data_IF_140107791058
#
_entry.id   IF_140107791058
#
_cell.length_a   1.000
_cell.length_b   1.000
_cell.length_c   1.000
_cell.angle_alpha   90.00
_cell.angle_beta   90.00
_cell.angle_gamma   90.00
#
_symmetry.space_group_name_H-M   'P 1'
#
loop_
_entity.id
_entity.type
_entity.pdbx_description
1 polymer ?
#
# COMPACT_ATOMS: atom_id res chain seq x y z
N UNK A 1 -9.27 19.25 28.87
CA UNK A 1 -7.57 19.12 29.25
C UNK A 1 -7.44 18.42 27.81
N UNK A 2 -8.22 18.01 26.57
CA UNK A 2 -7.57 17.62 25.83
C UNK A 2 -6.52 18.40 24.46
N UNK A 3 -7.31 19.58 24.40
CA UNK A 3 -6.61 20.48 23.96
C UNK A 3 -5.09 21.16 24.29
N UNK A 4 -4.81 20.99 25.34
CA UNK A 4 -4.06 21.21 26.31
C UNK A 4 -2.17 20.28 25.85
N UNK A 5 -3.03 18.63 26.21
CA UNK A 5 -2.05 18.39 25.34
C UNK A 5 -1.04 17.81 24.41
N UNK A 6 -2.30 17.82 22.85
CA UNK A 6 -2.15 18.06 21.58
C UNK A 6 -0.92 18.90 21.52
N UNK A 7 -0.77 19.90 22.35
CA UNK A 7 0.35 21.40 22.27
C UNK A 7 1.31 20.46 22.56
N UNK A 8 1.50 19.85 23.87
CA UNK A 8 2.88 19.30 24.34
C UNK A 8 3.47 18.24 24.05
N UNK A 9 2.88 17.12 23.19
CA UNK A 9 3.20 16.25 21.65
C UNK A 9 4.10 16.20 21.12
N UNK A 10 4.01 17.01 20.39
CA UNK A 10 4.92 17.35 19.47
C UNK A 10 6.38 16.78 19.39
N UNK A 11 6.56 15.51 18.70
CA UNK A 11 7.71 15.07 18.99
C UNK A 11 8.35 13.33 19.57
N UNK A 12 7.20 13.56 20.70
CA UNK A 12 8.06 12.19 21.81
C UNK A 12 6.81 10.68 21.13
N UNK A 13 7.50 10.03 20.68
CA UNK A 13 6.67 9.11 20.09
C UNK A 13 6.00 8.06 21.36
N UNK A 14 6.36 7.22 22.22
CA UNK A 14 6.29 6.32 22.81
C UNK A 14 5.12 7.13 23.68
N UNK A 15 5.22 8.29 23.92
CA UNK A 15 4.08 8.81 25.22
C UNK A 15 2.42 9.01 24.33
N UNK A 16 2.92 8.87 22.78
CA UNK A 16 1.59 9.25 22.08
C UNK A 16 0.97 7.44 21.67
N UNK A 17 1.43 6.94 21.69
CA UNK A 17 1.02 5.37 21.81
C UNK A 17 0.23 5.09 23.62
N UNK A 18 0.71 5.25 24.26
CA UNK A 18 -0.48 5.07 25.43
C UNK A 18 -1.01 6.62 25.48
N UNK A 19 -1.25 7.65 25.04
CA UNK A 19 -1.90 8.13 25.34
C UNK A 19 -3.49 7.51 24.70
N UNK A 20 -3.09 7.20 23.25
CA UNK A 20 -3.69 6.41 22.37
C UNK A 20 -4.75 5.78 23.08
N UNK A 21 -3.78 4.50 23.59
CA UNK A 21 -4.24 3.30 24.00
C UNK A 21 -5.02 4.09 25.98
N UNK A 22 -4.57 4.45 26.35
CA UNK A 22 -5.95 5.58 27.31
C UNK A 22 -7.34 6.00 26.86
N UNK A 23 -7.28 6.61 25.60
CA UNK A 23 -8.58 7.34 24.81
C UNK A 23 -9.40 6.15 24.74
N UNK A 24 -8.75 4.86 23.58
CA UNK A 24 -9.31 4.15 23.72
C UNK A 24 -10.46 3.15 24.70
N UNK A 25 -9.14 2.53 25.82
CA UNK A 25 -9.65 2.66 27.10
C UNK A 25 -10.91 2.77 27.78
N UNK A 26 -10.44 4.00 27.63
CA UNK A 26 -11.66 5.18 28.15
C UNK A 26 -13.08 4.73 27.08
N UNK A 27 -12.80 4.94 25.77
CA UNK A 27 -14.41 4.53 24.93
C UNK A 27 -15.03 3.10 25.19
N UNK A 28 -14.11 1.99 25.47
CA UNK A 28 -14.85 0.87 26.24
C UNK A 28 -15.36 0.55 27.41
N UNK A 29 -14.80 1.78 28.82
CA UNK A 29 -15.24 1.64 29.95
C UNK A 29 -16.35 2.73 30.04
N UNK A 30 -16.75 2.95 28.72
CA UNK A 30 -18.24 4.05 28.71
C UNK A 30 -19.24 2.92 28.14
N UNK A 31 -20.55 3.19 28.58
CA UNK A 31 -21.85 2.49 27.89
C UNK A 31 -21.98 3.10 26.63
N UNK A 32 -21.01 2.92 25.67
CA UNK A 32 -21.21 3.27 24.27
C UNK A 32 -21.69 2.18 23.44
N UNK A 33 -22.53 2.82 22.62
CA UNK A 33 -23.29 2.08 21.53
C UNK A 33 -21.83 1.19 20.83
N UNK A 34 -21.51 0.04 20.12
CA UNK A 34 -20.61 -0.82 19.22
C UNK A 34 -20.21 0.79 18.30
N UNK A 35 -21.12 0.87 17.35
CA UNK A 35 -21.29 1.83 16.15
C UNK A 35 -20.59 3.21 16.53
N UNK A 36 -20.41 3.56 17.98
CA UNK A 36 -19.97 4.97 18.70
C UNK A 36 -18.93 4.72 18.81
N UNK A 37 -18.42 3.63 19.07
CA UNK A 37 -16.60 3.24 19.75
C UNK A 37 -15.56 3.23 18.81
N UNK A 38 -17.05 2.80 17.46
CA UNK A 38 -16.45 2.21 16.20
C UNK A 38 -15.45 4.15 15.55
N UNK A 39 -16.71 4.72 15.24
CA UNK A 39 -16.68 6.00 14.84
C UNK A 39 -15.42 6.96 15.29
N UNK A 40 -15.79 6.78 17.18
CA UNK A 40 -14.62 7.76 17.88
C UNK A 40 -12.90 6.73 17.61
N UNK A 41 -13.00 5.90 17.43
CA UNK A 41 -11.90 5.48 17.20
C UNK A 41 -11.12 5.47 15.98
N UNK A 42 -11.97 5.92 15.15
CA UNK A 42 -11.26 5.93 13.40
C UNK A 42 -10.89 7.37 13.78
N UNK A 43 -11.72 8.81 14.69
CA UNK A 43 -11.55 9.85 14.78
C UNK A 43 -10.44 9.86 15.84
N UNK A 44 -9.76 9.06 16.57
CA UNK A 44 -8.49 9.32 17.08
C UNK A 44 -7.49 8.41 16.49
N UNK A 45 -7.94 7.91 15.18
CA UNK A 45 -6.76 6.99 15.07
C UNK A 45 -6.26 7.85 14.17
N UNK A 46 -7.17 8.58 12.99
CA UNK A 46 -6.47 9.75 11.95
C UNK A 46 -6.18 10.90 12.53
N UNK A 47 -6.47 10.98 13.95
CA UNK A 47 -5.80 12.77 15.00
C UNK A 47 -4.12 11.88 15.16
N UNK A 48 -3.82 10.69 15.11
CA UNK A 48 -2.87 10.34 16.07
C UNK A 48 -2.60 9.33 14.94
N UNK A 49 -1.97 9.39 13.85
CA UNK A 49 -0.63 8.63 13.22
C UNK A 49 -0.07 8.12 14.48
N UNK A 50 0.47 6.51 13.86
CA UNK A 50 0.97 5.73 14.66
C UNK A 50 2.59 5.25 13.71
N UNK A 51 3.45 5.06 14.05
CA UNK A 51 4.18 4.07 12.93
C UNK A 51 3.69 2.64 12.46
N UNK A 52 4.42 1.79 12.00
CA UNK A 52 3.39 0.59 11.79
C UNK A 52 3.95 -0.22 13.04
N UNK A 53 5.30 -0.32 13.98
CA UNK A 53 5.49 -1.09 14.72
C UNK A 53 4.82 -0.71 16.29
N UNK A 54 4.37 0.64 16.02
CA UNK A 54 3.53 1.18 17.21
C UNK A 54 1.94 0.31 17.32
N UNK A 55 1.83 0.79 15.73
CA UNK A 55 0.22 0.63 15.67
C UNK A 55 0.07 -0.77 15.74
N UNK A 56 0.90 -1.77 15.65
CA UNK A 56 0.62 -3.14 15.55
C UNK A 56 0.82 -3.97 17.01
N UNK A 57 1.85 -2.98 17.68
CA UNK A 57 2.37 -3.36 19.29
C UNK A 57 0.44 -2.84 19.71
N UNK A 58 -0.50 -1.81 19.81
CA UNK A 58 -1.57 -1.17 20.14
C UNK A 58 -2.39 -2.17 19.52
N UNK A 59 -2.58 -2.88 18.24
CA UNK A 59 -3.84 -3.53 18.44
C UNK A 59 -3.46 -4.90 18.70
N UNK A 60 -2.19 -4.88 19.55
CA UNK A 60 -1.97 -6.66 20.18
C UNK A 60 -2.76 -6.51 21.41
N UNK A 61 -2.66 -5.32 21.80
CA UNK A 61 -3.01 -4.73 23.19
C UNK A 61 -4.77 -4.74 23.12
N UNK A 62 -5.50 -4.33 22.55
CA UNK A 62 -6.90 -4.47 21.97
C UNK A 62 -7.31 -5.82 21.78
N UNK A 63 -6.39 -6.20 20.77
CA UNK A 63 -7.20 -7.74 20.92
C UNK A 63 -7.42 -8.45 22.46
N UNK A 64 -6.28 -8.35 23.27
CA UNK A 64 -6.15 -9.18 24.60
C UNK A 64 -7.19 -8.50 25.53
N UNK A 65 -7.51 -7.01 25.21
CA UNK A 65 -8.10 -6.62 25.88
C UNK A 65 -10.18 -7.43 25.61
N UNK A 66 -10.09 -7.09 24.13
CA UNK A 66 -11.44 -7.53 23.69
C UNK A 66 -11.43 -9.08 24.17
N UNK A 67 -10.83 -9.59 23.90
CA UNK A 67 -10.75 -11.23 24.08
C UNK A 67 -11.16 -11.32 26.07
N UNK A 68 -10.65 -11.17 26.89
CA UNK A 68 -10.99 -10.45 28.17
C UNK A 68 -12.50 -10.41 28.65
N UNK A 69 -13.05 -8.95 28.17
CA UNK A 69 -14.54 -8.60 27.93
C UNK A 69 -15.27 -9.30 26.91
N UNK A 70 -14.85 -10.60 26.38
CA UNK A 70 -16.07 -11.52 25.24
C UNK A 70 -16.43 -10.54 23.94
N UNK A 71 -16.31 -9.01 23.90
CA UNK A 71 -16.70 -8.45 23.55
C UNK A 71 -15.70 -8.03 21.99
N UNK A 72 -16.16 -8.92 20.84
CA UNK A 72 -15.16 -8.17 19.76
C UNK A 72 -15.62 -7.62 18.76
N UNK A 73 -14.83 -6.39 19.00
CA UNK A 73 -15.15 -5.14 17.95
C UNK A 73 -14.22 -5.19 16.99
N UNK A 74 -13.21 -5.97 16.17
CA UNK A 74 -12.14 -6.34 15.35
C UNK A 74 -13.27 -7.01 14.36
N UNK A 75 -13.63 -7.65 14.34
CA UNK A 75 -14.80 -7.96 12.80
C UNK A 75 -14.88 -7.07 11.53
N UNK A 76 -15.19 -6.09 12.28
CA UNK A 76 -16.03 -4.80 11.61
C UNK A 76 -14.15 -3.75 10.57
N UNK A 77 -13.92 -4.10 11.87
CA UNK A 77 -12.13 -2.86 11.70
C UNK A 77 -11.31 -3.70 10.96
N UNK A 78 -11.15 -5.08 11.04
CA UNK A 78 -10.75 -6.36 10.24
C UNK A 78 -10.84 -6.47 8.90
N UNK A 79 -12.63 -6.44 8.75
CA UNK A 79 -12.97 -6.57 7.74
C UNK A 79 -12.57 -5.32 6.69
N UNK A 80 -12.65 -4.10 7.18
CA UNK A 80 -12.04 -2.87 6.47
C UNK A 80 -10.93 -2.89 6.03
N UNK A 81 -10.18 -3.00 7.04
CA UNK A 81 -8.91 -3.21 7.18
C UNK A 81 -8.10 -3.49 5.49
N UNK A 82 -8.71 -5.17 5.74
CA UNK A 82 -8.62 -6.18 4.19
C UNK A 82 -9.41 -5.75 3.04
N UNK A 83 -10.20 -4.69 3.09
CA UNK A 83 -10.90 -4.25 2.33
C UNK A 83 -9.88 -3.26 1.77
N UNK A 84 -9.37 -2.30 2.55
CA UNK A 84 -8.59 -1.45 2.86
C UNK A 84 -7.17 -1.41 1.35
N UNK A 85 -6.76 -3.06 2.43
CA UNK A 85 -5.66 -3.49 1.83
C UNK A 85 -5.95 -4.32 0.45
N UNK A 86 -6.63 -4.78 -0.24
CA UNK A 86 -7.19 -5.14 -1.07
C UNK A 86 -7.22 -3.87 -2.36
N UNK A 87 -7.68 -2.61 -1.88
CA UNK A 87 -7.61 -1.59 -2.61
C UNK A 87 -6.38 -0.94 -3.12
N UNK A 88 -5.50 -1.02 -2.00
CA UNK A 88 -4.19 -0.37 -2.12
C UNK A 88 -3.06 -1.42 -2.89
N UNK A 89 -3.45 -2.60 -2.79
CA UNK A 89 -2.66 -3.99 -3.33
C UNK A 89 -3.10 -3.94 -4.83
N UNK A 90 -4.16 -3.28 -4.89
CA UNK A 90 -4.63 -3.66 -6.78
C UNK A 90 -4.09 -1.77 -7.35
N UNK A 91 -3.83 -1.11 -6.47
CA UNK A 91 -3.48 0.45 -7.25
C UNK A 91 -2.12 0.30 -7.40
N UNK A 92 -1.42 -0.53 -6.36
CA UNK A 92 0.17 -0.69 -6.66
C UNK A 92 0.58 -1.60 -7.74
N UNK A 93 -0.59 -2.66 -7.76
CA UNK A 93 -0.57 -3.27 -8.90
C UNK A 93 -0.60 -3.24 -9.98
N UNK A 94 -1.39 -1.98 -10.23
CA UNK A 94 -1.60 -1.46 -11.46
C UNK A 94 -0.54 -0.53 -11.92
N UNK A 95 -0.06 -0.13 -10.79
CA UNK A 95 1.05 0.84 -11.40
C UNK A 95 2.30 0.43 -11.43
N UNK A 96 3.04 -0.38 -11.17
CA UNK A 96 4.15 -1.47 -11.22
C UNK A 96 4.00 -1.95 -12.80
N UNK A 97 2.46 -2.85 -12.93
CA UNK A 97 2.33 -3.11 -13.76
C UNK A 97 2.47 -2.58 -15.49
N UNK A 98 1.92 -1.14 -15.52
CA UNK A 98 2.27 0.42 -16.31
C UNK A 98 3.30 0.08 -16.34
N UNK A 99 4.28 0.39 -15.56
CA UNK A 99 5.58 0.73 -15.47
C UNK A 99 6.09 -0.39 -16.37
N UNK A 100 5.82 -1.90 -15.95
CA UNK A 100 6.55 -2.72 -16.50
C UNK A 100 6.90 -2.74 -17.39
N UNK A 101 5.24 -2.83 -17.90
CA UNK A 101 4.99 -2.80 -19.10
C UNK A 101 5.90 -2.19 -20.19
N UNK A 102 5.18 -0.79 -19.93
CA UNK A 102 5.71 0.61 -20.84
C UNK A 102 7.65 -0.17 -20.96
N UNK A 103 8.72 -0.51 -19.58
CA UNK A 103 9.89 -0.62 -20.05
C UNK A 103 10.32 -1.79 -21.29
N UNK A 104 9.32 -2.91 -20.76
CA UNK A 104 9.11 -4.46 -22.00
C UNK A 104 9.17 -3.89 -23.18
N UNK A 105 7.72 -2.72 -23.46
CA UNK A 105 7.76 -2.75 -24.68
C UNK A 105 8.64 -1.85 -25.49
N UNK A 106 9.60 -0.68 -24.55
CA UNK A 106 10.31 0.25 -25.15
C UNK A 106 11.49 -0.98 -25.70
N UNK A 107 11.77 -2.11 -24.66
CA UNK A 107 12.79 -2.39 -25.38
C UNK A 107 12.38 -3.85 -26.39
N UNK A 108 11.16 -4.28 -26.40
CA UNK A 108 11.01 -5.14 -27.75
C UNK A 108 10.85 -4.50 -28.73
N UNK A 109 10.04 -3.05 -28.67
CA UNK A 109 9.86 -2.28 -30.21
C UNK A 109 11.81 -1.98 -30.28
N UNK A 110 12.61 -2.29 -29.40
CA UNK A 110 14.51 -1.32 -30.29
C UNK A 110 14.75 -2.71 -30.83
N UNK A 111 14.26 -4.16 -30.19
CA UNK A 111 14.50 -5.33 -30.90
C UNK A 111 13.89 -5.71 -31.75
N UNK A 112 12.83 -5.15 -32.29
CA UNK A 112 11.99 -5.87 -33.42
C UNK A 112 12.47 -4.43 -34.72
N UNK A 113 12.73 -3.47 -33.87
CA UNK A 113 13.06 -2.81 -35.15
C UNK A 113 14.60 -3.17 -35.58
N UNK A 114 15.82 -3.25 -34.81
CA UNK A 114 17.04 -3.82 -35.08
C UNK A 114 16.98 -4.79 -35.55
N UNK A 115 16.12 -6.13 -35.36
CA UNK A 115 15.71 -7.43 -36.16
C UNK A 115 15.15 -7.40 -37.60
N UNK A 116 14.55 -5.92 -38.22
CA UNK A 116 13.86 -5.97 -39.05
C UNK A 116 14.94 -5.09 -39.91
N UNK A 117 15.86 -4.22 -39.55
CA UNK A 117 16.83 -3.57 -40.28
C UNK A 117 17.55 -4.74 -40.30
N UNK A 118 18.44 -5.78 -39.70
CA UNK A 118 19.35 -6.76 -39.78
C UNK A 118 18.95 -7.85 -41.28
N UNK A 119 17.21 -7.70 -41.38
CA UNK A 119 16.84 -8.73 -42.15
C UNK A 119 16.84 -7.81 -43.59
N UNK A 120 16.55 -6.37 -43.60
CA UNK A 120 16.96 -5.73 -44.49
C UNK A 120 18.19 -5.62 -45.35
N UNK A 121 19.21 -5.37 -44.72
CA UNK A 121 20.52 -4.99 -44.80
C UNK A 121 21.07 -6.46 -45.40
N UNK A 122 20.34 -7.42 -44.85
CA UNK A 122 20.73 -9.16 -45.32
C UNK A 122 20.38 -9.25 -46.87
N UNK A 123 18.89 -9.00 -46.83
CA UNK A 123 18.36 -9.12 -48.32
C UNK A 123 19.17 -8.14 -49.28
N UNK A 124 19.39 -6.71 -48.91
CA UNK A 124 19.98 -6.06 -49.95
C UNK A 124 21.66 -6.70 -50.36
N UNK A 125 22.32 -7.10 -49.64
CA UNK A 125 23.27 -8.18 -49.71
C UNK A 125 22.97 -8.74 -50.45
N UNK A 126 21.94 -10.05 -50.63
CA UNK A 126 22.07 -11.08 -51.55
C UNK A 126 21.86 -11.04 -53.47
N UNK A 127 20.62 -9.69 -53.05
CA UNK A 127 20.21 -8.91 -54.45
C UNK A 127 22.28 -8.28 -54.69
N UNK A 128 22.80 -8.18 -54.16
CA UNK A 128 23.76 -7.19 -54.37
C UNK A 128 24.92 -8.42 -55.03
N UNK A 129 25.21 -9.65 -54.58
CA UNK A 129 25.76 -10.91 -54.90
C UNK A 129 25.53 -11.77 -55.89
N UNK A 130 23.88 -11.51 -56.05
CA UNK A 130 23.10 -12.25 -57.39
C UNK A 130 23.13 -11.31 -59.00
N UNK A 131 23.34 -9.81 -58.51
CA UNK A 131 23.48 -8.99 -59.54
C UNK A 131 24.64 -9.39 -60.30
N UNK A 132 25.90 -9.64 -59.23
CA UNK A 132 27.69 -9.25 -59.50
C UNK A 132 27.37 -10.88 -60.46
N UNK A 133 27.05 -11.64 -59.98
CA UNK A 133 27.30 -13.06 -60.37
C UNK A 133 26.14 -13.60 -62.19
N UNK A 134 25.58 -12.78 -62.16
CA UNK A 134 24.80 -12.39 -63.67
C UNK A 134 25.46 -12.45 -64.51
N UNK A 135 26.05 -10.83 -64.12
CA UNK A 135 27.38 -10.05 -65.20
C UNK A 135 28.61 -10.58 -65.07
N UNK A 136 29.31 -11.45 -64.72
CA UNK A 136 30.26 -12.43 -65.16
C UNK A 136 30.25 -13.30 -65.82
#
# INVERSE_FOLDING_TARGET
MAHLKTKATTGKLPQREQWKWKLIRGLYEKEFEREQIIKLFEIIDNMMTLSAELQSSLESKIKQFEEERTMPLMSNMELRGIERGKEIGKEIGELRGIERGKEIGKEIGALENARDFVKTVLQAREHLTFAISRNA
#
